data_IF_241830312527
#
_entry.id   IF_241830312527
#
_cell.length_a   1.000
_cell.length_b   1.000
_cell.length_c   1.000
_cell.angle_alpha   90.00
_cell.angle_beta   90.00
_cell.angle_gamma   90.00
#
_symmetry.space_group_name_H-M   'P 1'
#
loop_
_entity.id
_entity.type
_entity.pdbx_description
1 polymer ?
#
# COMPACT_ATOMS: atom_id res chain seq x y z
N UNK A 1 10.39 11.47 22.77
CA UNK A 1 9.28 11.02 22.44
C UNK A 1 9.41 11.08 20.75
N UNK A 2 9.91 11.69 20.24
CA UNK A 2 10.13 11.90 18.83
C UNK A 2 10.91 10.79 18.31
N UNK A 3 12.45 10.16 19.42
CA UNK A 3 12.58 8.91 18.45
C UNK A 3 11.53 7.68 19.14
N UNK A 4 10.71 7.73 20.00
CA UNK A 4 9.91 6.66 19.88
C UNK A 4 9.02 6.49 18.35
N UNK A 5 7.86 7.89 18.39
CA UNK A 5 7.51 7.83 17.24
C UNK A 5 8.35 7.20 16.16
N UNK A 6 9.31 7.80 15.83
CA UNK A 6 10.10 7.01 14.34
C UNK A 6 10.58 5.83 14.33
N UNK A 7 10.31 5.48 15.63
CA UNK A 7 10.85 4.32 15.68
C UNK A 7 9.84 3.54 15.19
N UNK A 8 8.57 3.68 15.78
CA UNK A 8 7.18 3.35 15.24
C UNK A 8 6.81 3.10 14.06
N UNK A 9 6.87 4.31 13.27
CA UNK A 9 6.61 4.17 11.85
C UNK A 9 7.63 3.56 10.97
N UNK A 10 8.88 3.94 11.22
CA UNK A 10 9.93 3.10 10.59
C UNK A 10 10.09 1.03 10.71
N UNK A 11 9.51 1.00 11.76
CA UNK A 11 9.09 -0.12 12.37
C UNK A 11 7.91 -1.02 11.75
N UNK A 12 6.68 0.09 10.97
CA UNK A 12 5.95 -0.21 10.48
C UNK A 12 6.15 -0.60 8.93
N UNK A 13 6.65 0.65 8.17
CA UNK A 13 7.00 0.14 6.61
C UNK A 13 7.75 -0.37 6.38
N UNK A 14 9.11 -0.81 7.63
CA UNK A 14 9.73 -1.92 7.37
C UNK A 14 9.52 -3.34 6.84
N UNK A 15 8.22 -3.43 7.37
CA UNK A 15 7.17 -4.97 7.58
C UNK A 15 7.29 -5.13 5.75
N UNK A 16 7.17 -3.69 5.12
CA UNK A 16 6.57 -4.64 3.79
C UNK A 16 8.09 -4.81 2.94
N UNK A 17 9.26 -4.42 3.70
CA UNK A 17 10.35 -4.56 2.70
C UNK A 17 11.57 -6.11 3.55
N UNK A 18 11.50 -7.36 2.59
CA UNK A 18 11.99 -8.13 2.93
C UNK A 18 13.53 -7.70 3.61
N UNK A 19 14.17 -8.29 4.44
CA UNK A 19 15.40 -8.14 5.06
C UNK A 19 16.04 -7.01 5.17
N UNK A 20 14.73 -5.64 5.63
CA UNK A 20 15.26 -4.61 5.67
C UNK A 20 15.55 -4.32 7.62
N UNK A 21 17.16 -4.51 7.45
CA UNK A 21 17.89 -4.00 8.84
C UNK A 21 17.59 -2.58 8.68
N UNK A 22 17.23 -1.89 9.90
CA UNK A 22 16.83 -0.28 10.63
C UNK A 22 18.37 0.27 10.50
N UNK A 23 19.19 -0.05 10.10
CA UNK A 23 20.21 0.48 9.79
C UNK A 23 20.62 0.99 8.27
N UNK A 24 19.77 0.20 7.64
CA UNK A 24 19.87 0.31 5.93
C UNK A 24 18.97 1.29 5.73
N UNK A 25 17.64 2.06 6.61
CA UNK A 25 17.18 3.38 6.12
C UNK A 25 18.19 4.19 6.66
N UNK A 26 18.57 4.85 5.91
CA UNK A 26 19.52 6.34 6.11
C UNK A 26 18.23 7.08 5.60
N UNK A 27 17.82 7.01 6.64
CA UNK A 27 16.72 8.52 7.35
C UNK A 27 18.23 9.57 8.11
N UNK A 28 17.74 10.49 6.95
CA UNK A 28 18.99 11.80 6.90
C UNK A 28 17.87 12.79 8.48
N UNK A 29 18.62 12.58 9.42
CA UNK A 29 17.61 12.83 10.88
C UNK A 29 17.04 14.00 10.92
N UNK A 30 17.93 14.54 10.18
CA UNK A 30 17.68 15.97 10.56
C UNK A 30 16.33 16.77 9.49
N UNK A 31 16.58 16.15 8.10
CA UNK A 31 15.97 16.51 7.43
C UNK A 31 14.27 15.78 6.85
N UNK A 32 14.38 14.10 7.51
CA UNK A 32 13.64 13.72 7.68
C UNK A 32 13.02 12.60 6.30
N UNK A 33 14.27 12.85 5.58
CA UNK A 33 13.85 11.94 3.98
C UNK A 33 14.97 10.66 4.14
N UNK A 34 14.77 9.99 3.29
CA UNK A 34 15.28 8.49 3.11
C UNK A 34 15.05 7.79 1.72
N UNK A 35 15.85 7.21 1.32
CA UNK A 35 16.08 6.27 0.18
C UNK A 35 16.39 4.80 0.27
N UNK A 36 15.75 4.23 -0.14
CA UNK A 36 16.32 2.28 -0.37
C UNK A 36 16.34 2.46 -2.33
N UNK A 37 16.62 1.59 -2.22
CA UNK A 37 16.80 1.23 -3.52
C UNK A 37 16.99 -0.56 -3.95
N UNK A 38 16.42 -0.84 -5.28
CA UNK A 38 16.37 -2.01 -5.52
C UNK A 38 15.76 -3.14 -4.30
N UNK A 39 15.21 -2.48 -3.96
CA UNK A 39 13.67 -3.15 -2.45
C UNK A 39 13.36 -4.46 -2.54
N UNK A 40 13.26 -5.77 -2.12
CA UNK A 40 12.27 -6.62 -2.20
C UNK A 40 11.41 -6.91 -1.51
N UNK A 41 9.92 -6.67 -1.92
CA UNK A 41 8.77 -6.17 -0.83
C UNK A 41 8.08 -7.85 -0.20
N UNK A 42 8.16 -8.05 0.64
CA UNK A 42 7.37 -8.70 1.28
C UNK A 42 6.17 -9.44 0.91
N UNK A 43 5.90 -10.08 0.59
CA UNK A 43 4.70 -11.15 -0.72
C UNK A 43 3.98 -11.48 0.80
N UNK A 44 3.98 -11.84 1.39
CA UNK A 44 3.00 -12.25 2.83
C UNK A 44 2.19 -11.13 3.29
N UNK A 45 3.10 -9.56 3.50
CA UNK A 45 2.37 -8.72 4.38
C UNK A 45 1.48 -7.92 3.02
N UNK A 46 2.21 -8.14 1.21
CA UNK A 46 1.22 -7.78 0.22
C UNK A 46 -0.07 -8.55 0.18
N UNK A 47 -0.04 -9.76 0.68
CA UNK A 47 -0.83 -10.56 0.17
C UNK A 47 -1.92 -10.29 1.40
N UNK A 48 -1.61 -10.23 3.14
CA UNK A 48 -2.64 -9.93 3.70
C UNK A 48 -3.01 -8.99 3.63
N UNK A 49 -2.41 -7.66 3.13
CA UNK A 49 -3.13 -5.97 2.77
C UNK A 49 -4.19 -5.85 1.78
N UNK A 50 -3.61 -7.30 0.63
CA UNK A 50 -4.77 -6.96 -0.20
C UNK A 50 -5.74 -7.33 -0.20
N UNK A 51 -5.82 -8.43 0.36
CA UNK A 51 -6.40 -9.52 1.23
C UNK A 51 -6.76 -10.42 0.00
N UNK A 52 -5.82 -11.13 -0.82
CA UNK A 52 -5.33 -11.62 -2.20
C UNK A 52 -6.23 -12.65 -1.97
N UNK A 53 -7.16 -13.24 -3.05
CA UNK A 53 -7.77 -14.74 -3.14
C UNK A 53 -7.56 -15.51 -3.32
N UNK A 54 -7.35 -16.78 -2.10
CA UNK A 54 -6.94 -17.78 -1.84
C UNK A 54 -5.85 -18.64 -3.26
N UNK A 55 -6.54 -18.49 -4.24
CA UNK A 55 -6.36 -18.93 -5.65
C UNK A 55 -4.97 -18.24 -6.03
N UNK A 56 -4.89 -16.74 -5.44
CA UNK A 56 -3.66 -16.30 -6.46
C UNK A 56 -2.50 -16.21 -4.95
N UNK A 57 -1.31 -16.39 -5.41
CA UNK A 57 0.04 -16.30 -4.70
C UNK A 57 0.40 -15.14 -5.37
N UNK A 58 1.14 -14.36 -4.96
CA UNK A 58 2.28 -13.50 -4.92
C UNK A 58 3.98 -14.36 -4.77
N UNK A 59 4.60 -14.35 -6.10
CA UNK A 59 5.75 -14.93 -6.54
C UNK A 59 6.58 -14.68 -5.45
N UNK A 60 6.69 -12.80 -6.20
CA UNK A 60 7.60 -12.07 -6.23
C UNK A 60 7.18 -10.80 -6.41
N UNK A 61 7.74 -9.67 -5.68
CA UNK A 61 7.54 -8.49 -5.56
C UNK A 61 8.55 -7.75 -5.44
N UNK A 62 9.13 -6.49 -6.16
CA UNK A 62 9.91 -5.55 -6.32
C UNK A 62 9.84 -4.23 -6.42
N UNK A 63 10.48 -3.43 -6.01
CA UNK A 63 10.61 -2.23 -5.99
C UNK A 63 11.85 -1.40 -6.56
N UNK A 64 11.86 -0.43 -7.19
CA UNK A 64 13.67 0.21 -8.01
C UNK A 64 14.02 1.18 -6.94
N UNK A 65 12.81 1.88 -6.91
CA UNK A 65 13.43 3.43 -5.43
C UNK A 65 12.13 3.14 -4.28
N UNK A 66 12.57 3.46 -3.65
CA UNK A 66 11.35 4.25 -2.30
C UNK A 66 11.95 5.43 -1.75
N UNK A 67 11.40 6.46 -2.02
CA UNK A 67 11.76 7.69 -1.19
C UNK A 67 10.96 7.89 0.11
N UNK A 68 10.87 8.16 0.83
CA UNK A 68 10.32 8.58 2.35
C UNK A 68 10.68 9.77 2.57
N UNK A 69 9.34 10.88 3.14
CA UNK A 69 9.62 11.78 3.17
C UNK A 69 8.92 12.22 4.80
N UNK A 70 9.65 12.42 5.78
CA UNK A 70 8.67 12.39 6.89
C UNK A 70 8.60 14.04 7.16
N UNK A 71 7.37 14.73 8.19
CA UNK A 71 7.63 15.74 7.99
C UNK A 71 7.86 16.17 10.18
N UNK A 72 8.87 15.88 10.60
CA UNK A 72 9.10 15.57 11.82
C UNK A 72 8.26 16.80 13.35
N UNK A 73 7.98 18.11 12.03
CA UNK A 73 7.50 18.92 13.03
C UNK A 73 5.92 19.62 12.58
N UNK A 74 5.81 18.75 11.80
CA UNK A 74 4.59 18.53 10.62
C UNK A 74 3.42 17.54 11.20
N UNK A 75 3.87 16.64 11.89
CA UNK A 75 3.14 15.10 11.86
C UNK A 75 1.88 15.12 12.17
N UNK A 76 1.11 16.42 12.96
CA UNK A 76 -0.05 16.76 13.40
C UNK A 76 -0.99 17.27 11.64
N UNK A 77 -0.50 17.87 10.98
CA UNK A 77 -0.74 18.81 9.83
C UNK A 77 -0.60 17.90 8.18
N UNK A 78 0.65 17.66 7.99
CA UNK A 78 0.92 17.28 6.43
C UNK A 78 1.48 15.53 6.90
N UNK A 79 1.06 15.24 6.05
CA UNK A 79 1.07 13.43 5.56
C UNK A 79 2.45 13.24 5.52
N UNK A 80 3.21 11.77 5.63
CA UNK A 80 4.10 11.70 5.20
C UNK A 80 3.91 11.21 3.84
N UNK A 81 4.98 11.21 3.37
CA UNK A 81 5.28 11.23 1.43
C UNK A 81 5.84 9.65 1.45
N UNK A 82 5.24 9.12 0.74
CA UNK A 82 6.18 7.76 0.06
C UNK A 82 5.83 7.86 -1.17
N UNK A 83 7.27 7.49 -1.80
CA UNK A 83 7.28 7.59 -3.42
C UNK A 83 8.00 6.68 -4.07
N UNK A 84 7.02 5.74 -4.99
CA UNK A 84 8.27 4.38 -5.37
C UNK A 84 7.79 4.52 -6.87
N UNK A 85 8.77 4.41 -7.42
CA UNK A 85 9.06 4.43 -8.58
C UNK A 85 8.95 3.11 -9.93
N UNK A 86 9.26 2.47 -9.68
CA UNK A 86 9.13 1.10 -10.59
C UNK A 86 8.31 -0.13 -9.44
N UNK A 87 7.26 -0.64 -9.40
CA UNK A 87 6.87 -1.75 -8.88
C UNK A 87 6.59 -2.70 -9.41
N UNK A 88 7.21 -3.87 -9.43
CA UNK A 88 6.75 -5.23 -10.14
C UNK A 88 6.38 -5.78 -9.07
N UNK A 89 4.98 -7.03 -9.61
CA UNK A 89 4.32 -8.06 -8.97
C UNK A 89 4.13 -9.15 -9.40
N UNK A 90 5.23 -10.16 -9.65
CA UNK A 90 4.50 -11.83 -10.12
C UNK A 90 3.26 -12.25 -9.56
N UNK A 91 2.71 -12.82 -9.99
CA UNK A 91 1.23 -13.74 -9.49
C UNK A 91 1.22 -14.71 -9.89
N UNK A 92 1.36 -15.64 -9.38
CA UNK A 92 0.52 -17.14 -9.36
C UNK A 92 -0.56 -17.74 -9.27
N UNK A 93 -1.34 -18.64 -9.95
CA UNK A 93 -2.51 -19.24 -9.39
C UNK A 93 -1.89 -20.42 -8.80
N UNK A 94 -2.33 -20.99 -7.73
CA UNK A 94 -2.23 -21.96 -6.80
C UNK A 94 -3.27 -23.05 -7.43
N UNK A 95 -2.68 -24.24 -7.33
CA UNK A 95 -3.49 -25.29 -7.56
C UNK A 95 -4.29 -25.91 -6.35
N UNK A 96 -3.90 -25.92 -4.94
CA UNK A 96 -4.16 -25.94 -3.91
C UNK A 96 -4.53 -24.21 -3.44
N UNK A 97 -5.45 -24.15 -2.96
CA UNK A 97 -5.76 -23.08 -2.09
C UNK A 97 -4.85 -22.44 -0.97
N UNK A 98 -4.74 -21.47 -0.73
CA UNK A 98 -4.00 -21.21 0.46
C UNK A 98 -4.71 -21.02 1.69
N UNK A 99 -3.93 -21.53 3.12
CA UNK A 99 -4.29 -21.81 3.85
C UNK A 99 -4.25 -19.87 4.63
N UNK A 100 -5.51 -20.04 4.51
CA UNK A 100 -5.95 -18.17 5.33
C UNK A 100 -5.36 -18.42 6.92
N UNK A 101 -5.11 -19.53 7.28
CA UNK A 101 -4.64 -20.37 8.85
C UNK A 101 -3.35 -20.05 9.19
N UNK A 102 -2.52 -20.12 8.59
CA UNK A 102 -0.69 -19.91 8.55
C UNK A 102 -0.66 -18.44 8.54
N UNK A 103 -1.33 -17.79 7.92
CA UNK A 103 -1.25 -16.12 8.68
C UNK A 103 -1.23 -15.81 10.02
N UNK A 104 -2.07 -16.92 10.60
CA UNK A 104 -2.05 -16.47 12.71
C UNK A 104 -0.76 -16.31 13.15
N UNK A 105 0.47 -16.89 12.40
CA UNK A 105 1.58 -16.81 13.12
C UNK A 105 2.66 -14.93 12.37
N UNK A 106 2.14 -14.20 11.57
CA UNK A 106 1.86 -13.12 11.58
C UNK A 106 0.89 -12.78 12.16
N UNK A 107 0.81 -12.52 12.85
CA UNK A 107 -0.44 -11.84 14.01
C UNK A 107 -1.13 -10.63 12.96
N UNK A 108 -2.72 -10.29 12.90
CA UNK A 108 -2.88 -9.35 11.50
C UNK A 108 -2.41 -8.05 12.69
N UNK A 109 -1.19 -7.35 12.24
CA UNK A 109 -0.29 -5.97 13.30
C UNK A 109 -1.01 -5.11 12.38
N UNK A 110 -1.37 -5.65 10.92
CA UNK A 110 -2.02 -4.49 10.14
C UNK A 110 -3.44 -3.61 11.20
N UNK A 111 -3.84 -4.37 12.58
CA UNK A 111 -4.82 -4.35 12.98
C UNK A 111 -4.55 -4.25 14.86
N UNK A 112 -3.57 -4.86 15.28
CA UNK A 112 -3.39 -5.40 16.57
C UNK A 112 -2.00 -4.98 17.34
N UNK A 113 -1.00 -5.00 17.11
CA UNK A 113 0.17 -4.49 17.68
C UNK A 113 -0.01 -3.17 18.16
N UNK A 114 -1.14 -2.44 18.13
CA UNK A 114 -2.23 -1.48 19.09
C UNK A 114 -3.25 -1.92 19.74
N UNK A 115 -3.25 -3.47 20.26
CA UNK A 115 -4.21 -3.81 21.27
C UNK A 115 -4.64 -2.47 22.19
N UNK A 116 -4.56 -1.40 21.77
CA UNK A 116 -5.01 -0.28 22.39
C UNK A 116 -5.27 0.94 22.04
N UNK A 117 -5.97 1.98 22.79
CA UNK A 117 -6.34 3.37 21.89
C UNK A 117 -5.89 3.66 20.79
N UNK A 118 -6.83 4.33 20.20
CA UNK A 118 -6.21 5.15 18.86
C UNK A 118 -5.78 5.77 19.20
N UNK A 119 -4.43 6.23 19.05
CA UNK A 119 -3.23 7.46 19.01
C UNK A 119 -2.80 7.93 18.77
N UNK A 120 -2.04 8.84 18.62
CA UNK A 120 -1.22 9.74 17.65
C UNK A 120 -0.19 8.97 16.71
N UNK A 121 0.14 7.61 16.50
CA UNK A 121 0.51 7.32 15.94
C UNK A 121 0.19 6.50 14.84
N UNK A 122 -0.97 6.04 15.26
CA UNK A 122 -2.24 5.72 14.33
C UNK A 122 -2.68 6.77 13.67
N UNK A 123 -2.88 7.61 14.08
CA UNK A 123 -3.45 9.08 13.27
C UNK A 123 -2.22 9.49 12.05
N UNK A 124 -0.92 9.23 12.43
CA UNK A 124 0.14 9.28 11.56
C UNK A 124 0.13 8.93 10.35
N UNK A 125 0.18 6.99 10.77
CA UNK A 125 -0.06 5.86 9.64
C UNK A 125 -1.02 6.18 8.69
N UNK A 126 -2.37 6.56 9.15
CA UNK A 126 -3.37 6.90 8.49
C UNK A 126 -3.22 8.15 7.54
N UNK A 127 -2.68 8.77 7.97
CA UNK A 127 -2.37 10.30 7.62
C UNK A 127 -1.61 9.85 5.72
N UNK A 128 -0.64 8.70 5.84
CA UNK A 128 0.14 8.91 4.43
C UNK A 128 0.06 8.71 3.42
N UNK A 129 0.52 9.66 2.65
CA UNK A 129 0.49 9.87 1.14
C UNK A 129 1.49 9.01 0.34
N UNK A 130 0.72 8.01 -0.53
CA UNK A 130 1.99 7.30 -1.62
C UNK A 130 1.59 7.04 -3.20
N UNK A 131 2.60 8.11 -3.78
CA UNK A 131 2.71 7.86 -4.94
C UNK A 131 3.76 6.89 -5.92
N UNK A 132 3.11 6.40 -6.54
CA UNK A 132 3.95 5.17 -7.39
C UNK A 132 4.09 5.93 -8.87
N UNK A 133 5.38 5.71 -9.09
CA UNK A 133 5.33 5.76 -10.81
C UNK A 133 4.60 4.73 -11.80
N UNK A 134 5.31 3.89 -11.76
CA UNK A 134 4.62 2.74 -12.39
C UNK A 134 4.45 1.19 -11.37
N UNK A 135 3.25 0.66 -11.90
CA UNK A 135 2.89 -0.71 -11.18
C UNK A 135 2.74 -1.46 -12.45
N UNK A 136 3.62 -2.62 -12.27
CA UNK A 136 2.96 -3.83 -12.86
C UNK A 136 2.79 -4.88 -12.51
N UNK A 137 1.58 -5.77 -12.40
CA UNK A 137 1.45 -6.44 -12.68
C UNK A 137 1.61 -7.98 -13.47
N UNK A 138 2.28 -9.13 -13.43
CA UNK A 138 2.01 -10.07 -14.32
C UNK A 138 1.34 -11.20 -13.34
N UNK A 139 0.51 -12.47 -14.00
CA UNK A 139 -0.17 -13.17 -13.47
C UNK A 139 -0.40 -14.32 -14.41
N UNK A 140 0.70 -15.09 -13.88
CA UNK A 140 0.59 -16.63 -14.73
C UNK A 140 0.18 -17.80 -13.91
N UNK A 141 -0.83 -18.56 -15.07
CA UNK A 141 -1.77 -19.25 -14.87
C UNK A 141 -1.47 -20.52 -15.42
N UNK A 142 -2.15 -21.55 -15.35
CA UNK A 142 -2.10 -22.82 -16.60
C UNK A 142 -2.63 -22.66 -17.39
N UNK A 143 -3.72 -22.27 -17.66
CA UNK A 143 -4.67 -21.65 -19.10
C UNK A 143 -4.37 -20.57 -19.41
N UNK A 144 -3.61 -19.16 -18.70
CA UNK A 144 -3.82 -18.35 -19.52
C UNK A 144 -2.51 -17.31 -18.53
N UNK A 145 -2.02 -16.10 -19.54
CA UNK A 145 -1.47 -15.04 -18.89
C UNK A 145 -1.82 -14.13 -18.79
N UNK A 146 -1.80 -13.11 -17.40
CA UNK A 146 -2.20 -11.79 -18.15
C UNK A 146 -1.21 -10.64 -17.47
N UNK A 147 -1.16 -9.26 -17.61
CA UNK A 147 -0.57 -8.34 -17.81
C UNK A 147 -1.43 -6.96 -17.35
N UNK A 148 -1.17 -6.30 -15.88
CA UNK A 148 -1.62 -5.50 -15.77
C UNK A 148 -0.52 -4.22 -15.56
N UNK A 149 -1.03 -3.29 -15.85
CA UNK A 149 -0.29 -1.82 -15.99
C UNK A 149 -1.09 -0.57 -15.38
N UNK A 150 -0.10 -0.32 -14.81
CA UNK A 150 -0.52 1.13 -13.68
C UNK A 150 0.25 2.02 -13.49
N UNK A 151 0.45 3.08 -14.23
CA UNK A 151 1.08 4.76 -14.55
C UNK A 151 0.68 5.58 -13.40
N UNK A 152 1.54 6.01 -12.46
CA UNK A 152 1.48 7.46 -12.01
C UNK A 152 -0.30 6.95 -11.31
N UNK A 153 0.26 5.97 -10.28
CA UNK A 153 -0.67 5.55 -8.93
C UNK A 153 -0.88 6.92 -7.44
N UNK A 154 -1.75 7.21 -7.35
CA UNK A 154 -1.64 8.00 -6.08
C UNK A 154 -2.67 7.60 -5.04
N UNK A 155 -2.19 8.00 -3.55
CA UNK A 155 -3.03 7.94 -2.71
C UNK A 155 -3.23 8.75 -2.23
N UNK A 156 -3.75 9.73 -1.68
CA UNK A 156 -3.59 10.62 -0.63
C UNK A 156 -5.03 10.74 -0.09
N UNK A 157 -4.57 11.35 0.76
CA UNK A 157 -6.20 11.99 2.26
C UNK A 157 -6.91 13.14 1.58
N UNK A 158 -8.38 12.95 1.63
CA UNK A 158 -9.32 13.98 0.99
C UNK A 158 -10.08 14.41 2.43
N UNK A 159 -11.06 15.57 1.99
CA UNK A 159 -11.80 16.35 3.56
C UNK A 159 -13.30 15.36 2.70
N UNK A 160 -14.00 15.30 3.94
CA UNK A 160 -15.23 14.59 3.63
C UNK A 160 -15.88 15.27 2.52
N UNK A 161 -15.78 15.79 1.53
CA UNK A 161 -16.34 16.56 0.50
C UNK A 161 -15.37 16.08 -1.12
N UNK A 162 -14.31 15.19 -0.57
CA UNK A 162 -13.74 14.37 -1.71
C UNK A 162 -12.87 15.43 -1.88
N UNK A 163 -12.53 16.98 -1.70
CA UNK A 163 -11.19 17.76 -2.01
C UNK A 163 -9.86 17.36 -1.53
N UNK A 164 -9.00 16.93 -2.75
CA UNK A 164 -7.37 17.25 -2.39
C UNK A 164 -6.86 18.41 -1.46
N UNK A 165 -6.33 18.07 -0.38
CA UNK A 165 -5.89 18.89 0.95
C UNK A 165 -4.24 18.34 1.16
N UNK A 166 -3.70 19.29 1.49
CA UNK A 166 -1.91 19.10 2.11
C UNK A 166 -2.51 19.23 3.97
N UNK A 167 -3.46 19.52 4.21
CA UNK A 167 -3.61 19.78 5.90
C UNK A 167 -4.69 18.68 6.61
N UNK A 168 -4.06 17.64 6.97
CA UNK A 168 -4.71 16.20 7.51
C UNK A 168 -5.83 16.53 8.82
N UNK A 169 -5.49 18.36 9.31
CA UNK A 169 -6.52 18.32 10.40
C UNK A 169 -8.39 18.03 9.33
N UNK A 170 -8.13 18.50 8.05
CA UNK A 170 -9.50 18.72 7.51
C UNK A 170 -10.02 17.21 6.54
N UNK A 171 -8.45 16.16 7.16
CA UNK A 171 -9.38 14.72 6.06
C UNK A 171 -10.21 14.06 7.07
N UNK A 172 -10.70 14.22 8.39
CA UNK A 172 -11.10 13.83 9.47
C UNK A 172 -12.87 14.37 9.70
N UNK A 173 -13.35 13.08 10.43
CA UNK A 173 -14.57 13.54 11.32
C UNK A 173 -14.61 12.59 12.10
N UNK A 174 -14.60 13.73 13.54
CA UNK A 174 -14.84 12.85 15.25
C UNK A 174 -15.94 12.98 15.30
N UNK A 175 -16.55 11.74 15.39
CA UNK A 175 -17.87 11.55 16.51
C UNK A 175 -17.42 11.64 18.24
N UNK A 176 -17.48 12.69 18.83
CA UNK A 176 -16.88 12.52 20.16
C UNK A 176 -17.92 12.01 20.98
N UNK A 177 -19.27 11.66 20.86
CA UNK A 177 -20.21 10.87 21.54
C UNK A 177 -20.29 9.54 21.05
N UNK A 178 -19.95 8.63 20.15
CA UNK A 178 -19.54 7.66 18.99
C UNK A 178 -18.28 7.26 19.73
N UNK A 179 -17.33 7.94 19.75
CA UNK A 179 -15.91 7.65 19.47
C UNK A 179 -15.87 6.82 18.66
N UNK A 180 -15.67 7.52 17.54
CA UNK A 180 -15.58 6.95 16.03
C UNK A 180 -14.88 8.11 15.66
N UNK A 181 -13.80 7.83 13.99
CA UNK A 181 -13.26 8.44 13.28
C UNK A 181 -13.73 8.27 12.37
N UNK A 182 -14.22 9.02 10.62
CA UNK A 182 -13.55 8.37 10.00
C UNK A 182 -12.95 9.66 9.00
N UNK A 183 -12.13 8.22 8.31
CA UNK A 183 -10.87 8.78 7.27
C UNK A 183 -11.38 8.75 6.16
N UNK A 184 -11.15 9.97 4.83
CA UNK A 184 -11.35 9.88 3.98
C UNK A 184 -9.94 9.84 3.28
N UNK A 185 -9.90 8.91 1.93
CA UNK A 185 -9.06 8.62 1.01
C UNK A 185 -9.62 8.41 -0.22
N UNK A 186 -8.94 8.78 -1.25
CA UNK A 186 -8.83 9.18 -2.86
C UNK A 186 -7.67 8.27 -3.10
N UNK A 187 -7.57 6.99 -4.07
CA UNK A 187 -6.67 6.53 -5.04
C UNK A 187 -6.81 7.14 -6.49
N UNK A 188 -6.19 7.31 -6.89
CA UNK A 188 -6.15 7.39 -8.58
C UNK A 188 -5.36 7.12 -9.79
N UNK A 189 -5.62 7.03 -10.70
CA UNK A 189 -4.72 6.40 -12.01
C UNK A 189 -5.38 6.87 -13.04
N UNK A 190 -4.52 7.47 -14.26
CA UNK A 190 -5.05 8.00 -15.14
C UNK A 190 -5.46 6.49 -16.44
N UNK A 191 -4.53 5.89 -15.80
CA UNK A 191 -4.91 4.65 -17.13
C UNK A 191 -4.67 3.36 -16.41
N UNK A 192 -5.44 2.27 -16.93
CA UNK A 192 -5.09 1.09 -16.60
C UNK A 192 -5.02 0.11 -17.82
N UNK A 193 -4.33 -0.44 -18.13
CA UNK A 193 -4.30 -1.28 -19.20
C UNK A 193 -4.20 -2.51 -18.86
N UNK A 194 -5.25 -3.53 -18.95
CA UNK A 194 -5.34 -4.75 -18.81
C UNK A 194 -4.96 -5.77 -20.02
N UNK A 195 -4.20 -6.78 -20.09
CA UNK A 195 -4.01 -7.75 -21.00
C UNK A 195 -4.04 -9.33 -20.45
N UNK A 196 -4.96 -9.84 -21.15
CA UNK A 196 -4.57 -11.56 -21.46
C UNK A 196 -4.81 -12.05 -22.34
N UNK A 197 -3.89 -13.05 -22.44
CA UNK A 197 -3.58 -14.08 -23.83
C UNK A 197 -4.18 -15.71 -23.41
N UNK A 198 -4.78 -16.63 -23.63
CA UNK A 198 -4.58 -18.32 -23.63
C UNK A 198 -2.71 -18.62 -23.54
N UNK A 199 -2.67 -19.48 -22.99
CA UNK A 199 -1.60 -20.05 -22.85
C UNK A 199 -1.28 -21.09 -24.28
N UNK A 200 -2.59 -21.31 -24.97
CA UNK A 200 -2.11 -22.26 -26.22
C UNK A 200 -1.71 -21.94 -26.95
N UNK A 201 -0.70 -22.68 -27.64
CA UNK A 201 -0.34 -22.24 -28.74
C UNK A 201 -0.70 -22.52 -30.47
N UNK A 202 -2.12 -22.88 -30.22
CA UNK A 202 -2.84 -23.06 -31.37
C UNK A 202 -3.05 -21.63 -32.06
N UNK A 203 -2.87 -21.33 -33.46
CA UNK A 203 -2.85 -19.75 -33.97
C UNK A 203 -3.97 -19.05 -33.97
N UNK A 204 -4.98 -19.06 -32.61
CA UNK A 204 -6.08 -18.57 -32.84
C UNK A 204 -6.21 -17.98 -30.96
N UNK A 205 -5.12 -18.06 -30.81
CA UNK A 205 -5.10 -17.25 -29.37
C UNK A 205 -5.23 -15.94 -29.21
N UNK A 206 -6.63 -15.56 -29.23
CA UNK A 206 -6.64 -14.01 -29.22
C UNK A 206 -6.25 -13.33 -27.93
N UNK A 207 -6.05 -12.39 -27.72
CA UNK A 207 -5.27 -11.44 -26.73
C UNK A 207 -6.60 -10.81 -26.51
N UNK A 208 -7.12 -10.94 -24.94
CA UNK A 208 -8.07 -9.85 -24.85
C UNK A 208 -7.58 -8.14 -24.09
N UNK A 209 -7.69 -7.46 -24.34
CA UNK A 209 -7.10 -6.17 -24.37
C UNK A 209 -8.25 -5.05 -23.72
N UNK A 210 -8.46 -5.18 -22.35
CA UNK A 210 -9.15 -3.80 -21.79
C UNK A 210 -8.29 -2.60 -21.20
N UNK A 211 -8.96 -1.46 -21.38
CA UNK A 211 -7.80 0.04 -21.22
C UNK A 211 -9.33 0.71 -20.44
N UNK A 212 -8.85 1.40 -19.02
CA UNK A 212 -9.91 1.89 -18.28
C UNK A 212 -9.29 3.12 -18.06
N UNK A 213 -9.62 4.35 -18.30
CA UNK A 213 -8.97 5.41 -18.59
C UNK A 213 -9.94 5.99 -17.37
N UNK A 214 -9.00 7.67 -16.53
CA UNK A 214 -9.41 8.30 -15.57
C UNK A 214 -10.27 7.62 -14.38
N UNK A 215 -9.20 6.85 -13.95
CA UNK A 215 -9.96 6.05 -12.54
C UNK A 215 -10.01 6.39 -11.45
N UNK A 216 -10.74 6.00 -10.43
CA UNK A 216 -10.35 6.47 -9.34
C UNK A 216 -11.22 6.03 -8.30
N UNK A 217 -11.06 5.79 -7.34
CA UNK A 217 -11.69 4.76 -6.13
C UNK A 217 -11.58 6.03 -4.95
N UNK A 218 -12.97 6.58 -4.07
CA UNK A 218 -12.75 7.00 -2.73
C UNK A 218 -12.95 5.70 -1.39
N UNK A 219 -12.35 5.78 -0.83
CA UNK A 219 -12.69 4.93 0.64
C UNK A 219 -12.74 5.95 1.48
N UNK A 220 -13.70 5.34 2.58
CA UNK A 220 -13.80 6.19 3.69
C UNK A 220 -13.59 5.09 4.96
N UNK A 221 -12.96 5.01 5.85
CA UNK A 221 -12.89 4.39 6.90
C UNK A 221 -13.12 4.85 8.27
N UNK A 222 -13.98 3.57 8.82
CA UNK A 222 -14.48 4.06 10.18
C UNK A 222 -14.04 3.27 11.24
N UNK A 223 -13.14 4.02 12.06
CA UNK A 223 -12.15 3.37 12.92
C UNK A 223 -13.05 3.75 14.96
N UNK A 224 -13.02 2.99 15.57
CA UNK A 224 -12.96 3.35 16.94
C UNK A 224 -12.03 4.19 17.63
N UNK A 225 -12.22 4.56 18.54
CA UNK A 225 -11.26 5.68 19.54
C UNK A 225 -10.61 4.67 20.40
N UNK A 226 -11.70 3.45 21.01
CA UNK A 226 -11.36 2.54 22.32
C UNK A 226 -10.58 1.65 22.14
#
# INVERSE_FOLDING_TARGET
MASLIKNQIIKRLSKFVKNLSSNQINLSTFKGEGELSNIELDERALEEVTELPTWLKIKKANCTRVFIKIPWTGLKTQPIQLQLDDVTIQIETCDELRNLNESENLSPQTGDSLAGKYGFTHRVIDGISLSITNVTFTVKSTGFHASIFLPTIDIYSTTPVGKKTDSLKTTRLRDSTKEHILLFKEISWPTARIEAASNDNSMVAASIRLIANSSRIRIIMKKSLN
#
